data_IF_379184386966
#
_entry.id   IF_379184386966
#
_cell.length_a   1.000
_cell.length_b   1.000
_cell.length_c   1.000
_cell.angle_alpha   90.00
_cell.angle_beta   90.00
_cell.angle_gamma   90.00
#
_symmetry.space_group_name_H-M   'P 1'
#
loop_
_entity.id
_entity.type
_entity.pdbx_description
1 polymer ?
#
# COMPACT_ATOMS: atom_id res chain seq x y z
N UNK A 1 1.05 1.06 14.51
CA UNK A 1 -0.04 1.85 14.33
C UNK A 1 0.28 3.36 14.66
N UNK A 2 0.37 3.07 16.30
CA UNK A 2 0.36 4.30 17.14
C UNK A 2 1.78 4.72 16.86
N UNK A 3 2.63 4.33 17.26
CA UNK A 3 4.45 4.60 16.53
C UNK A 3 4.60 4.99 15.49
N UNK A 4 4.07 4.71 14.35
CA UNK A 4 4.19 4.86 12.92
C UNK A 4 3.40 6.49 13.01
N UNK A 5 2.08 6.70 13.95
CA UNK A 5 1.86 8.22 13.64
C UNK A 5 2.77 8.84 14.56
N UNK A 6 3.33 8.85 15.68
CA UNK A 6 4.09 9.27 16.26
C UNK A 6 5.33 9.98 15.75
N UNK A 7 6.09 8.92 15.19
CA UNK A 7 7.22 9.45 14.12
C UNK A 7 6.85 10.29 13.33
N UNK A 8 5.91 9.52 12.33
CA UNK A 8 5.31 10.93 11.58
C UNK A 8 5.12 12.34 11.46
N UNK A 9 3.98 12.72 13.29
CA UNK A 9 3.83 13.64 13.69
C UNK A 9 5.15 14.53 14.28
N UNK A 10 6.00 13.16 14.71
CA UNK A 10 6.99 14.25 15.66
C UNK A 10 8.24 14.86 13.92
N UNK A 11 7.99 14.17 13.18
CA UNK A 11 8.74 14.90 12.05
C UNK A 11 8.32 16.24 11.33
N UNK A 12 7.11 16.54 12.25
CA UNK A 12 6.55 18.11 11.61
C UNK A 12 5.51 18.05 10.33
N UNK A 13 5.70 16.94 9.98
CA UNK A 13 4.64 16.47 8.89
C UNK A 13 2.74 16.88 9.00
N UNK A 14 2.54 17.74 8.06
CA UNK A 14 1.37 18.75 7.88
C UNK A 14 0.17 17.02 8.39
N UNK A 15 -0.67 17.60 9.11
CA UNK A 15 -1.52 16.25 9.40
C UNK A 15 -2.86 16.63 8.30
N UNK A 16 -2.29 17.60 7.51
CA UNK A 16 -3.67 17.71 6.39
C UNK A 16 -3.50 17.01 5.01
N UNK A 17 -2.33 16.83 4.68
CA UNK A 17 -1.90 15.91 3.81
C UNK A 17 -2.48 14.35 3.77
N UNK A 18 -2.88 13.50 3.77
CA UNK A 18 -3.45 12.30 3.18
C UNK A 18 -2.48 11.25 3.38
N UNK A 19 -2.49 10.37 5.01
CA UNK A 19 -1.41 9.50 4.86
C UNK A 19 -2.57 8.02 4.42
N UNK A 20 -1.15 7.41 4.52
CA UNK A 20 -1.78 5.59 3.26
C UNK A 20 -0.99 4.34 4.03
N UNK A 21 -1.20 3.86 4.17
CA UNK A 21 -0.58 2.50 5.16
C UNK A 21 -0.81 1.66 4.22
N UNK A 22 -0.31 0.65 3.68
CA UNK A 22 -0.61 -0.45 3.00
C UNK A 22 -0.03 -1.86 4.02
N UNK A 23 -0.83 -2.71 4.28
CA UNK A 23 -0.78 -3.83 5.27
C UNK A 23 -1.55 -5.06 4.27
N UNK A 24 -0.97 -6.44 5.08
CA UNK A 24 -1.75 -7.71 4.49
C UNK A 24 -2.94 -8.06 5.49
N UNK A 25 -3.99 -8.94 4.94
CA UNK A 25 -4.61 -9.43 5.35
C UNK A 25 -4.64 -9.87 6.56
N UNK A 26 -3.64 -10.58 7.47
CA UNK A 26 -3.55 -11.23 8.60
C UNK A 26 -2.97 -10.00 9.72
N UNK A 27 -2.96 -8.92 8.97
CA UNK A 27 -2.46 -7.46 10.32
C UNK A 27 -3.88 -7.09 10.24
N UNK A 28 -5.28 -6.79 9.69
CA UNK A 28 -6.19 -6.43 10.00
C UNK A 28 -6.82 -7.56 10.64
N UNK A 29 -6.78 -8.80 10.53
CA UNK A 29 -7.19 -10.15 11.54
C UNK A 29 -6.54 -9.97 12.72
N UNK A 30 -5.40 -9.55 12.88
CA UNK A 30 -4.70 -9.34 14.31
C UNK A 30 -4.91 -8.07 15.10
N UNK A 31 -5.42 -7.15 14.02
CA UNK A 31 -6.17 -5.75 14.99
C UNK A 31 -7.21 -5.94 15.58
N UNK A 32 -7.99 -7.07 14.72
CA UNK A 32 -9.54 -7.28 15.30
C UNK A 32 -9.16 -8.29 16.87
N UNK A 33 -8.33 -8.69 16.80
CA UNK A 33 -8.03 -9.77 17.65
C UNK A 33 -7.28 -9.20 19.12
N UNK A 34 -6.93 -7.58 19.04
CA UNK A 34 -6.40 -7.13 19.98
C UNK A 34 -7.37 -6.56 20.93
N UNK A 35 -6.95 -6.99 22.13
CA UNK A 35 -7.99 -6.59 23.40
C UNK A 35 -8.12 -5.04 23.69
N UNK A 36 -6.91 -4.58 23.45
CA UNK A 36 -7.00 -3.18 23.57
C UNK A 36 -7.42 -1.76 22.90
N UNK A 37 -8.91 -2.76 21.80
CA UNK A 37 -9.52 -2.03 20.94
C UNK A 37 -10.77 -1.90 21.93
N UNK A 38 -10.97 -0.46 22.36
CA UNK A 38 -12.25 0.18 23.37
C UNK A 38 -13.15 -0.35 22.42
N UNK A 39 -14.65 -0.07 22.97
CA UNK A 39 -15.73 -0.92 22.28
C UNK A 39 -15.68 0.09 20.80
N UNK A 40 -15.55 1.80 21.11
CA UNK A 40 -15.77 2.31 19.98
C UNK A 40 -15.17 2.45 18.86
N UNK A 41 -13.85 1.86 19.05
CA UNK A 41 -12.86 1.24 18.20
C UNK A 41 -12.92 -0.01 17.69
N UNK A 42 -12.92 -1.05 18.53
CA UNK A 42 -13.95 -2.02 17.64
C UNK A 42 -14.61 -2.14 16.66
N UNK A 43 -15.76 -1.00 16.83
CA UNK A 43 -16.42 -0.89 15.90
C UNK A 43 -16.36 -0.46 14.57
N UNK A 44 -15.35 0.50 14.46
CA UNK A 44 -14.56 1.17 13.43
C UNK A 44 -13.59 0.06 12.59
N UNK A 45 -12.75 -0.96 13.33
CA UNK A 45 -11.72 -1.50 12.95
C UNK A 45 -12.67 -2.52 12.62
N UNK A 46 -13.79 -3.34 12.61
CA UNK A 46 -14.64 -4.34 12.07
C UNK A 46 -15.17 -3.35 10.92
N UNK A 47 -15.44 -2.63 11.22
CA UNK A 47 -16.14 -1.59 9.63
C UNK A 47 -14.99 -1.50 8.23
N UNK A 48 -13.75 -1.43 9.35
CA UNK A 48 -12.64 -1.32 8.01
C UNK A 48 -11.84 -3.20 7.61
N UNK A 49 -12.37 -3.44 8.49
CA UNK A 49 -12.46 -5.40 7.93
C UNK A 49 -13.15 -5.61 6.58
N UNK A 50 -14.48 -5.47 7.17
CA UNK A 50 -15.72 -5.45 6.26
C UNK A 50 -15.50 -4.50 4.76
N UNK A 51 -14.83 -3.37 4.96
CA UNK A 51 -14.25 -2.45 3.35
C UNK A 51 -15.70 -1.68 3.45
N UNK A 52 -16.28 -1.71 5.18
CA UNK A 52 -17.46 0.00 4.48
C UNK A 52 -17.11 1.55 5.10
N UNK A 53 -15.46 1.06 5.95
CA UNK A 53 -14.67 2.23 5.90
C UNK A 53 -12.99 2.10 5.06
N UNK A 54 -12.68 2.94 4.78
CA UNK A 54 -11.14 3.02 4.04
C UNK A 54 -10.01 3.10 5.17
N UNK A 55 -10.55 4.30 6.47
CA UNK A 55 -10.03 5.00 7.15
C UNK A 55 -9.38 4.72 8.91
N UNK A 56 -8.83 4.55 9.18
CA UNK A 56 -8.53 4.52 10.53
C UNK A 56 -7.30 5.10 11.01
N UNK A 57 -7.40 6.11 12.33
CA UNK A 57 -6.01 6.38 12.97
C UNK A 57 -5.50 7.84 12.29
N UNK A 58 -6.57 8.11 11.16
CA UNK A 58 -5.99 9.18 9.85
C UNK A 58 -4.74 8.35 9.11
N UNK A 59 -5.07 7.35 9.35
CA UNK A 59 -4.77 6.23 7.85
C UNK A 59 -5.32 5.89 7.17
N UNK A 60 -5.22 5.97 5.47
CA UNK A 60 -6.02 5.18 4.43
C UNK A 60 -5.50 4.20 4.32
N UNK A 61 -6.05 3.05 4.67
CA UNK A 61 -5.96 1.44 4.29
C UNK A 61 -5.56 1.09 3.29
N UNK A 62 -5.02 0.29 2.39
CA UNK A 62 -4.42 -0.61 1.40
C UNK A 62 -4.37 -1.89 1.57
N UNK A 63 -4.98 -2.88 1.60
CA UNK A 63 -4.95 -4.27 1.97
C UNK A 63 -3.88 -5.03 0.33
N UNK A 64 -3.18 -5.46 0.81
CA UNK A 64 -2.30 -6.02 -0.14
C UNK A 64 -1.30 -7.44 0.32
N UNK A 65 -1.45 -8.36 -0.68
CA UNK A 65 -0.50 -9.52 -0.45
C UNK A 65 0.79 -9.38 -0.91
N UNK A 66 1.30 -8.58 -1.60
CA UNK A 66 2.43 -8.15 -2.40
C UNK A 66 3.64 -7.40 -1.64
N UNK A 67 3.40 -7.35 -0.42
CA UNK A 67 4.58 -7.23 0.58
C UNK A 67 5.41 -8.01 1.03
N UNK A 68 6.64 -7.64 0.79
CA UNK A 68 7.54 -8.24 1.67
C UNK A 68 8.03 -8.90 2.75
N UNK A 69 7.77 -10.14 2.35
CA UNK A 69 8.25 -10.92 3.47
C UNK A 69 9.94 -11.23 4.37
N UNK A 70 10.31 -11.20 5.23
CA UNK A 70 11.78 -11.27 5.43
C UNK A 70 11.76 -11.96 7.31
N UNK A 71 12.03 -13.58 7.08
CA UNK A 71 11.91 -13.83 8.30
C UNK A 71 10.90 -13.87 9.25
N UNK A 72 9.80 -14.28 9.04
CA UNK A 72 8.90 -14.25 9.47
C UNK A 72 7.97 -13.14 9.90
N UNK A 73 8.53 -11.83 9.37
CA UNK A 73 7.98 -10.56 9.30
C UNK A 73 7.44 -9.40 8.13
N UNK A 74 6.53 -9.08 7.82
CA UNK A 74 6.07 -8.71 7.06
C UNK A 74 6.25 -7.24 6.79
N UNK A 75 6.99 -6.38 6.18
CA UNK A 75 7.24 -4.92 6.11
C UNK A 75 5.85 -4.64 5.54
N UNK A 76 5.44 -3.89 6.43
CA UNK A 76 3.91 -2.91 6.10
C UNK A 76 4.62 -2.05 6.17
N UNK A 77 3.96 -0.36 5.09
CA UNK A 77 4.60 1.08 4.51
C UNK A 77 3.19 1.77 4.74
N UNK A 78 4.14 2.88 5.76
CA UNK A 78 3.24 3.81 6.05
C UNK A 78 3.54 5.16 5.14
N UNK A 79 3.35 5.79 4.43
CA UNK A 79 3.55 7.02 3.93
C UNK A 79 2.54 8.40 3.30
N UNK A 80 2.76 9.13 3.25
CA UNK A 80 2.16 10.64 2.58
C UNK A 80 2.00 10.45 1.37
N UNK A 81 0.85 10.91 0.74
CA UNK A 81 0.39 10.92 -0.97
C UNK A 81 1.68 11.74 -1.61
N UNK A 82 2.19 12.74 -1.31
CA UNK A 82 3.83 13.36 -2.04
C UNK A 82 5.10 12.60 -1.65
N UNK A 83 5.08 11.87 -0.99
CA UNK A 83 6.61 10.89 -0.36
C UNK A 83 6.97 10.42 -1.85
N UNK A 84 5.57 9.33 -2.31
CA UNK A 84 5.92 8.86 -3.58
C UNK A 84 5.56 9.62 -5.22
N UNK A 85 6.59 9.45 -5.90
CA UNK A 85 6.17 9.60 -7.34
C UNK A 85 6.21 8.58 -7.80
N UNK A 86 5.60 8.28 -8.39
CA UNK A 86 5.17 7.55 -10.35
C UNK A 86 4.99 8.47 -10.94
N UNK A 87 6.57 8.26 -12.01
CA UNK A 87 6.60 8.71 -13.15
C UNK A 87 6.40 7.33 -14.24
N UNK A 88 5.29 7.64 -15.37
CA UNK A 88 4.28 6.81 -16.74
C UNK A 88 5.87 7.40 -17.53
N UNK A 89 6.28 6.43 -18.31
CA UNK A 89 7.08 6.81 -19.12
C UNK A 89 6.84 6.49 -20.89
N UNK A 90 6.01 5.55 -20.33
CA UNK A 90 5.26 5.17 -21.45
C UNK A 90 3.89 4.55 -21.29
N UNK A 91 2.50 4.81 -21.43
CA UNK A 91 1.36 4.35 -20.81
C UNK A 91 1.40 3.04 -21.96
N UNK A 92 0.25 2.60 -21.68
CA UNK A 92 0.20 0.81 -22.13
C UNK A 92 -0.60 1.31 -23.66
N UNK A 93 0.53 0.55 -24.35
CA UNK A 93 0.56 0.81 -25.97
C UNK A 93 0.38 -0.70 -25.91
N UNK A 94 -1.06 -1.39 -26.94
CA UNK A 94 -1.36 -2.09 -27.95
C UNK A 94 -0.86 -2.39 -29.35
N UNK A 95 -0.47 -3.46 -29.94
CA UNK A 95 -0.57 -3.47 -31.15
C UNK A 95 -0.82 -5.00 -31.72
N UNK A 96 -1.34 -5.03 -33.02
CA UNK A 96 -2.26 -6.57 -33.09
C UNK A 96 -1.88 -6.25 -34.32
N UNK A 97 -1.03 -7.14 -35.11
CA UNK A 97 -0.32 -7.01 -36.35
C UNK A 97 -0.33 -8.64 -36.75
N UNK A 98 -0.12 -8.90 -37.96
CA UNK A 98 -0.26 -10.05 -38.71
C UNK A 98 1.07 -10.20 -39.30
N UNK A 99 2.03 -11.21 -38.86
CA UNK A 99 3.19 -11.72 -39.20
C UNK A 99 3.31 -13.05 -40.66
N UNK A 100 3.91 -12.36 -41.68
CA UNK A 100 4.01 -12.83 -42.37
C UNK A 100 4.98 -13.88 -42.62
N UNK A 101 6.60 -13.41 -41.79
CA UNK A 101 7.65 -14.40 -41.61
C UNK A 101 7.20 -15.77 -40.64
N UNK A 102 5.89 -16.17 -39.74
CA UNK A 102 5.64 -17.11 -39.30
C UNK A 102 4.13 -17.23 -39.62
N UNK A 103 4.13 -17.75 -41.12
CA UNK A 103 2.88 -18.26 -41.37
C UNK A 103 1.48 -17.63 -41.39
N UNK A 104 1.85 -16.09 -41.26
CA UNK A 104 0.44 -15.55 -41.13
C UNK A 104 -0.04 -15.52 -39.39
N UNK A 105 0.59 -16.19 -38.93
CA UNK A 105 0.12 -15.94 -37.52
C UNK A 105 0.08 -14.09 -37.17
N UNK A 106 -1.47 -14.50 -35.54
CA UNK A 106 -1.80 -12.71 -35.74
C UNK A 106 -0.78 -12.07 -34.22
N UNK A 107 0.04 -11.68 -34.27
CA UNK A 107 0.90 -11.16 -32.65
C UNK A 107 0.06 -10.13 -32.38
N UNK A 108 0.71 -10.11 -30.96
CA UNK A 108 0.15 -9.36 -29.87
C UNK A 108 1.43 -8.76 -28.97
N UNK A 109 1.47 -7.45 -29.31
CA UNK A 109 2.92 -6.89 -28.80
C UNK A 109 1.78 -5.80 -27.66
N UNK A 110 2.33 -5.91 -26.48
CA UNK A 110 2.12 -5.18 -25.65
C UNK A 110 3.26 -4.52 -24.90
N UNK A 111 3.25 -3.25 -24.34
CA UNK A 111 3.93 -2.86 -24.01
C UNK A 111 4.15 -1.64 -22.95
N UNK A 112 4.62 -1.66 -21.43
CA UNK A 112 4.34 -0.25 -20.62
C UNK A 112 5.76 -0.09 -20.42
N UNK A 113 5.80 1.21 -19.54
CA UNK A 113 7.35 1.23 -18.79
C UNK A 113 6.85 2.47 -17.50
N UNK A 114 6.92 2.54 -16.82
CA UNK A 114 7.04 3.50 -15.72
C UNK A 114 7.62 2.79 -14.28
N UNK A 115 8.46 3.60 -13.06
CA UNK A 115 8.94 3.92 -12.43
C UNK A 115 8.82 4.82 -11.31
N UNK A 116 8.57 4.12 -10.29
CA UNK A 116 8.24 4.79 -8.97
C UNK A 116 9.67 4.98 -7.82
N UNK A 117 9.72 6.19 -7.08
CA UNK A 117 10.79 6.63 -6.65
C UNK A 117 9.75 7.45 -5.31
N UNK A 118 11.20 7.40 -4.10
CA UNK A 118 10.20 7.57 -2.85
C UNK A 118 11.47 9.08 -2.88
N UNK A 119 10.72 10.66 -2.43
CA UNK A 119 11.23 11.87 -2.73
C UNK A 119 11.63 12.21 -1.55
N UNK A 120 11.01 11.72 0.00
CA UNK A 120 10.98 12.26 1.16
C UNK A 120 11.49 10.97 2.02
N UNK A 121 12.45 10.51 2.50
CA UNK A 121 12.40 9.84 3.71
C UNK A 121 12.07 9.72 4.72
N UNK A 122 11.54 10.90 5.71
CA UNK A 122 11.15 11.71 6.47
C UNK A 122 9.89 10.77 6.21
N UNK A 123 9.15 11.09 4.99
CA UNK A 123 7.71 10.65 5.26
C UNK A 123 7.20 9.07 4.74
N UNK A 124 8.11 8.13 4.96
CA UNK A 124 7.73 6.68 5.08
C UNK A 124 8.14 6.60 6.29
N UNK A 125 7.47 5.82 6.37
CA UNK A 125 7.52 4.27 8.13
C UNK A 125 7.69 3.32 7.64
N UNK A 126 8.70 2.08 7.55
CA UNK A 126 8.77 0.81 7.61
C UNK A 126 8.16 0.45 9.05
N UNK A 127 7.25 -0.69 8.75
CA UNK A 127 6.33 -0.84 10.11
C UNK A 127 7.11 -2.61 10.02
N UNK A 128 7.76 -3.63 11.04
CA UNK A 128 8.05 -4.85 10.79
C UNK A 128 6.83 -5.42 11.44
N UNK A 129 5.74 -6.23 10.87
CA UNK A 129 4.75 -6.68 11.58
C UNK A 129 5.21 -8.25 11.88
N UNK A 130 5.01 -8.74 12.95
CA UNK A 130 5.57 -10.23 13.30
C UNK A 130 4.66 -10.99 12.32
N UNK A 131 4.64 -12.20 11.92
CA UNK A 131 3.58 -13.12 11.52
C UNK A 131 4.39 -14.28 11.86
N UNK A 132 2.89 -14.88 12.91
CA UNK A 132 3.53 -16.08 13.70
C UNK A 132 2.41 -16.89 12.30
#
# INVERSE_FOLDING_TARGET
LRSAKEIMDSQSIDPSIPRTIVVSPKQITDLLGTTEVTSSDFNTVKALANGEISSFLGFNFIVSNRLTSSSSKRLCLAFTNDAIKLALGKDVMTRIDERSDKGYSTQVYVCMSMGATRLEDEKVVTIQAHEA
#
